data_IF_997228054427
#
_entry.id   IF_997228054427
#
_cell.length_a   1.000
_cell.length_b   1.000
_cell.length_c   1.000
_cell.angle_alpha   90.00
_cell.angle_beta   90.00
_cell.angle_gamma   90.00
#
_symmetry.space_group_name_H-M   'P 1'
#
loop_
_entity.id
_entity.type
_entity.pdbx_description
1 polymer ?
#
# COMPACT_ATOMS: atom_id res chain seq x y z
N UNK A 1 48.56 17.82 11.86
CA UNK A 1 49.20 16.51 12.12
C UNK A 1 47.52 16.04 12.65
N UNK A 2 47.29 16.75 13.54
CA UNK A 2 45.33 15.99 14.28
C UNK A 2 44.20 15.80 13.83
N UNK A 3 44.40 16.43 12.71
CA UNK A 3 42.82 16.24 11.77
C UNK A 3 42.95 15.12 10.82
N UNK A 4 44.12 14.86 10.50
CA UNK A 4 44.50 13.93 9.59
C UNK A 4 43.68 12.08 10.51
N UNK A 5 44.40 12.55 11.45
CA UNK A 5 44.31 11.37 12.77
C UNK A 5 42.44 11.24 12.92
N UNK A 6 42.14 12.31 13.47
CA UNK A 6 40.50 11.89 13.51
C UNK A 6 39.76 11.82 12.34
N UNK A 7 40.18 11.77 11.07
CA UNK A 7 39.41 11.76 9.86
C UNK A 7 39.42 10.25 9.86
N UNK A 8 40.85 9.68 9.85
CA UNK A 8 40.77 8.24 9.53
C UNK A 8 40.31 7.41 10.61
N UNK A 9 39.91 7.63 11.40
CA UNK A 9 39.75 6.69 12.75
C UNK A 9 37.88 7.05 12.73
N UNK A 10 37.27 7.83 11.98
CA UNK A 10 35.98 8.01 11.66
C UNK A 10 35.80 7.24 10.70
N UNK A 11 36.69 7.04 9.53
CA UNK A 11 36.69 5.64 8.79
C UNK A 11 36.77 4.89 8.76
N UNK A 12 37.78 4.23 9.76
CA UNK A 12 37.89 2.60 10.29
C UNK A 12 36.71 2.37 11.14
N UNK A 13 35.77 3.54 11.82
CA UNK A 13 34.64 2.71 12.80
C UNK A 13 33.80 2.61 11.83
N UNK A 14 33.19 3.56 10.67
CA UNK A 14 32.12 3.05 9.73
C UNK A 14 32.69 1.54 8.90
N UNK A 15 33.85 1.70 8.25
CA UNK A 15 34.53 0.42 8.00
C UNK A 15 33.88 -0.97 8.63
N UNK A 16 34.90 -0.34 9.77
CA UNK A 16 33.84 -1.65 11.09
C UNK A 16 32.63 -2.31 11.39
N UNK A 17 31.81 -1.34 11.56
CA UNK A 17 30.27 -1.32 11.45
C UNK A 17 29.48 -1.80 9.90
N UNK A 18 30.48 -1.56 9.08
CA UNK A 18 29.96 -2.17 7.87
C UNK A 18 30.31 -3.76 7.72
N UNK A 19 31.79 -3.83 8.15
CA UNK A 19 31.95 -5.77 8.37
C UNK A 19 31.31 -6.37 9.27
N UNK A 20 31.27 -5.87 10.33
CA UNK A 20 30.00 -6.34 11.06
C UNK A 20 28.61 -7.07 11.08
N UNK A 21 28.09 -5.96 9.85
CA UNK A 21 26.78 -6.46 9.39
C UNK A 21 27.11 -7.22 8.42
N UNK A 22 27.82 -7.26 7.41
CA UNK A 22 28.51 -7.87 6.81
C UNK A 22 28.84 -9.14 6.80
N UNK A 23 29.78 -9.76 8.22
CA UNK A 23 30.08 -10.71 8.71
C UNK A 23 28.60 -11.24 9.69
N UNK A 24 28.06 -10.52 10.09
CA UNK A 24 26.25 -11.14 10.87
C UNK A 24 25.47 -11.88 9.74
N UNK A 25 25.52 -10.97 8.69
CA UNK A 25 24.63 -11.30 7.51
C UNK A 25 25.60 -12.49 6.66
N UNK A 26 26.56 -12.52 6.33
CA UNK A 26 26.82 -14.33 6.04
C UNK A 26 26.49 -15.32 7.20
N UNK A 27 27.23 -14.86 8.18
CA UNK A 27 26.91 -16.28 9.29
C UNK A 27 25.61 -16.38 9.68
N UNK A 28 24.45 -15.54 9.41
CA UNK A 28 23.11 -15.90 9.52
C UNK A 28 23.22 -17.05 8.06
N UNK A 29 22.97 -16.36 6.95
CA UNK A 29 22.97 -16.68 5.67
C UNK A 29 23.44 -18.52 5.67
N UNK A 30 24.76 -18.67 6.56
CA UNK A 30 25.43 -19.83 6.14
C UNK A 30 24.42 -21.00 7.89
N UNK A 31 23.85 -20.41 8.47
CA UNK A 31 23.22 -20.89 9.59
C UNK A 31 21.91 -21.15 8.82
N UNK A 32 21.33 -20.39 7.92
CA UNK A 32 20.09 -21.26 6.92
C UNK A 32 20.38 -22.15 6.00
N UNK A 33 21.87 -21.77 5.65
CA UNK A 33 22.14 -23.17 4.09
C UNK A 33 22.64 -24.07 3.85
N UNK A 34 22.72 -24.86 5.37
CA UNK A 34 23.79 -25.78 6.03
C UNK A 34 23.61 -27.09 6.86
N UNK A 35 22.36 -27.42 6.49
CA UNK A 35 21.33 -28.60 7.17
C UNK A 35 20.42 -28.87 7.31
N UNK A 36 20.41 -30.20 6.97
CA UNK A 36 18.83 -31.17 6.55
C UNK A 36 18.13 -30.41 7.75
N UNK A 37 17.15 -30.00 7.38
CA UNK A 37 15.58 -29.53 8.32
C UNK A 37 15.57 -30.84 8.81
N UNK A 38 15.89 -30.69 10.43
CA UNK A 38 14.49 -31.90 10.92
C UNK A 38 13.04 -32.08 10.83
N UNK A 39 12.47 -32.81 10.57
CA UNK A 39 10.93 -32.50 9.86
C UNK A 39 10.43 -33.37 11.21
N UNK A 40 10.20 -31.86 12.31
CA UNK A 40 9.03 -31.22 13.30
C UNK A 40 9.27 -30.33 13.31
N UNK A 41 8.60 -29.42 12.80
CA UNK A 41 7.90 -28.25 13.21
C UNK A 41 7.05 -27.92 13.79
N UNK A 42 7.28 -27.51 15.55
CA UNK A 42 6.01 -28.01 16.35
C UNK A 42 4.78 -26.75 15.08
N UNK A 43 3.47 -28.06 14.66
CA UNK A 43 2.40 -26.92 14.42
C UNK A 43 2.38 -26.44 15.50
N UNK A 44 2.71 -25.23 15.05
CA UNK A 44 1.57 -24.10 15.67
C UNK A 44 -0.03 -24.27 15.24
N UNK A 45 -0.49 -24.37 15.80
CA UNK A 45 -1.97 -24.46 16.01
C UNK A 45 -2.16 -23.35 15.32
N UNK A 46 -2.44 -23.08 13.56
CA UNK A 46 -3.11 -22.26 12.92
C UNK A 46 -4.52 -22.91 13.12
N UNK A 47 -5.53 -22.07 13.87
CA UNK A 47 -6.84 -22.73 13.43
C UNK A 47 -7.30 -22.98 12.26
N UNK A 48 -7.87 -23.44 11.77
CA UNK A 48 -8.41 -24.13 10.22
C UNK A 48 -8.90 -22.55 9.67
N UNK A 49 -7.91 -21.95 8.82
CA UNK A 49 -8.51 -20.35 8.45
C UNK A 49 -10.14 -21.24 7.36
N UNK A 50 -10.73 -20.98 8.08
CA UNK A 50 -12.62 -21.21 7.49
C UNK A 50 -12.09 -20.96 6.02
N UNK A 51 -12.56 -21.72 5.16
CA UNK A 51 -12.66 -22.05 3.40
C UNK A 51 -13.26 -20.57 3.77
N UNK A 52 -12.68 -19.21 2.90
CA UNK A 52 -13.44 -18.23 2.72
C UNK A 52 -14.72 -18.70 1.58
N UNK A 53 -15.70 -18.91 1.62
CA UNK A 53 -16.98 -19.21 0.92
C UNK A 53 -16.22 -18.14 -0.11
N UNK A 54 -15.78 -18.65 -1.25
CA UNK A 54 -16.10 -17.36 -2.51
C UNK A 54 -17.14 -16.68 -2.68
N UNK A 55 -16.41 -15.17 -2.22
CA UNK A 55 -16.98 -14.19 -1.50
C UNK A 55 -17.61 -13.41 -2.42
N UNK A 56 -18.71 -13.06 -2.09
CA UNK A 56 -19.49 -12.22 -3.32
C UNK A 56 -18.72 -11.07 -3.40
N UNK A 57 -18.05 -11.00 -4.72
CA UNK A 57 -17.11 -9.99 -5.39
C UNK A 57 -17.70 -8.39 -4.36
N UNK A 58 -16.65 -7.81 -3.83
CA UNK A 58 -16.76 -6.57 -3.62
C UNK A 58 -17.00 -5.73 -4.23
N UNK A 59 -18.47 -5.32 -4.15
CA UNK A 59 -18.90 -3.71 -5.05
C UNK A 59 -18.64 -2.95 -4.93
N UNK A 60 -17.68 -2.18 -3.78
CA UNK A 60 -17.56 -0.81 -3.48
C UNK A 60 -16.54 -0.79 -3.26
N UNK A 61 -15.45 -0.05 -4.28
CA UNK A 61 -14.21 0.01 -4.67
C UNK A 61 -13.38 1.53 -3.51
N UNK A 62 -12.97 1.77 -2.06
CA UNK A 62 -13.04 2.61 -1.76
C UNK A 62 -10.78 2.93 -2.08
N UNK A 63 -10.67 4.44 -2.85
CA UNK A 63 -9.02 4.25 -3.05
C UNK A 63 -8.57 5.38 -2.38
N UNK A 64 -7.83 5.31 -1.68
CA UNK A 64 -6.87 5.72 -1.44
C UNK A 64 -5.88 6.73 -2.44
N UNK A 65 -6.06 7.94 -2.71
CA UNK A 65 -6.14 8.73 -4.07
C UNK A 65 -4.59 8.82 -3.40
N UNK A 66 -4.03 9.24 -2.78
CA UNK A 66 -2.53 9.24 -2.20
C UNK A 66 -1.93 8.25 -2.31
N UNK A 67 -2.01 7.46 -1.78
CA UNK A 67 -1.13 6.44 -1.49
C UNK A 67 -1.04 5.93 -3.20
N UNK A 68 -2.21 5.74 -4.04
CA UNK A 68 -2.01 5.45 -5.59
C UNK A 68 -1.47 6.02 -6.26
N UNK A 69 -1.20 7.67 -6.14
CA UNK A 69 -0.24 8.19 -7.10
C UNK A 69 0.95 8.11 -6.53
N UNK A 70 1.91 8.17 -4.93
CA UNK A 70 2.50 8.30 -4.40
C UNK A 70 3.48 6.96 -4.84
N UNK A 71 3.13 5.55 -4.24
CA UNK A 71 3.33 4.32 -4.46
C UNK A 71 3.15 3.36 -5.43
N UNK A 72 2.46 4.00 -6.55
CA UNK A 72 1.85 3.27 -7.53
C UNK A 72 2.39 3.95 -9.12
N UNK A 73 1.56 5.29 -9.04
CA UNK A 73 1.84 5.67 -10.34
C UNK A 73 3.10 6.58 -10.39
N UNK A 74 3.68 7.24 -9.11
CA UNK A 74 5.00 7.91 -9.41
C UNK A 74 6.09 7.21 -8.52
N UNK A 75 5.80 6.36 -8.19
CA UNK A 75 6.98 5.26 -7.80
C UNK A 75 7.92 5.99 -6.64
N UNK A 76 7.42 7.01 -5.77
CA UNK A 76 8.09 7.92 -4.57
C UNK A 76 8.75 8.82 -5.38
N UNK A 77 8.99 9.19 -6.31
CA UNK A 77 9.82 10.20 -6.76
C UNK A 77 9.69 12.03 -6.93
N UNK A 78 8.74 12.08 -7.43
CA UNK A 78 8.23 13.24 -6.95
C UNK A 78 7.03 13.30 -6.25
N UNK A 79 7.56 14.47 -5.05
CA UNK A 79 6.94 15.07 -4.18
C UNK A 79 6.47 16.56 -3.32
N UNK A 80 6.68 16.80 -4.74
CA UNK A 80 6.23 18.57 -5.17
C UNK A 80 4.95 18.24 -6.20
N UNK A 81 3.86 19.15 -6.13
CA UNK A 81 2.40 19.24 -6.67
C UNK A 81 1.88 17.80 -7.66
N UNK A 82 2.32 16.37 -6.78
CA UNK A 82 1.42 15.26 -7.16
C UNK A 82 -0.07 15.20 -7.18
N UNK A 83 -0.41 15.73 -6.23
CA UNK A 83 -2.11 15.87 -6.37
C UNK A 83 -2.50 16.93 -7.67
N UNK A 84 -1.83 17.40 -8.31
CA UNK A 84 -1.98 18.23 -9.29
C UNK A 84 -3.04 17.45 -10.49
N UNK A 85 -3.69 18.29 -11.03
CA UNK A 85 -5.17 17.99 -12.10
C UNK A 85 -4.48 16.73 -12.62
N UNK A 86 -3.34 16.53 -13.50
CA UNK A 86 -2.56 16.17 -14.23
C UNK A 86 -3.08 14.13 -13.85
N UNK A 87 -2.27 14.11 -12.75
CA UNK A 87 -2.10 12.79 -12.08
C UNK A 87 -3.11 12.63 -11.69
N UNK A 88 -3.83 13.34 -10.98
CA UNK A 88 -5.35 12.99 -10.59
C UNK A 88 -6.28 12.26 -11.64
N UNK A 89 -6.35 13.14 -12.53
CA UNK A 89 -7.42 12.85 -14.12
C UNK A 89 -6.58 11.63 -14.53
N UNK A 90 -5.16 11.16 -14.45
CA UNK A 90 -4.40 9.65 -15.09
C UNK A 90 -5.26 8.82 -14.30
N UNK A 91 -5.02 9.22 -12.68
CA UNK A 91 -5.62 8.15 -11.90
C UNK A 91 -6.87 7.50 -11.94
N UNK A 92 -7.74 8.59 -12.39
CA UNK A 92 -9.22 8.74 -12.44
C UNK A 92 -9.80 7.89 -14.06
N UNK A 93 -8.73 8.00 -14.81
CA UNK A 93 -8.42 7.30 -16.55
C UNK A 93 -8.09 6.08 -16.26
N UNK A 94 -7.48 5.64 -15.21
CA UNK A 94 -7.34 4.42 -15.18
C UNK A 94 -8.83 3.27 -14.19
N UNK A 95 -9.07 4.35 -13.28
CA UNK A 95 -9.88 3.83 -12.71
C UNK A 95 -11.37 3.73 -13.11
N UNK A 96 -11.74 4.26 -13.93
CA UNK A 96 -12.40 4.44 -15.27
C UNK A 96 -12.63 2.93 -16.04
N UNK A 97 -11.47 2.61 -16.53
CA UNK A 97 -11.11 1.26 -16.95
C UNK A 97 -10.97 0.19 -16.32
N UNK A 98 -10.86 -0.17 -14.95
CA UNK A 98 -11.14 -1.05 -13.82
C UNK A 98 -12.12 -2.32 -14.46
N UNK A 99 -11.89 -3.52 -14.54
CA UNK A 99 -12.39 -4.94 -15.49
C UNK A 99 -13.41 -5.12 -14.88
N UNK A 100 -14.11 -4.86 -13.59
CA UNK A 100 -15.60 -5.02 -12.96
C UNK A 100 -16.49 -3.92 -13.31
N UNK A 101 -17.65 -4.03 -13.85
CA UNK A 101 -18.41 -3.15 -14.96
C UNK A 101 -19.17 -2.81 -13.22
N UNK A 102 -19.58 -4.03 -12.63
CA UNK A 102 -20.40 -3.20 -11.88
C UNK A 102 -20.11 -2.95 -10.33
N UNK A 103 -18.39 -2.74 -10.53
CA UNK A 103 -18.13 -1.83 -9.13
C UNK A 103 -18.17 -0.59 -8.81
N UNK A 104 -18.53 -0.12 -8.13
CA UNK A 104 -18.45 1.71 -7.50
C UNK A 104 -17.10 1.68 -6.74
N UNK A 105 -16.72 2.56 -7.81
CA UNK A 105 -15.50 2.94 -6.95
C UNK A 105 -15.44 4.24 -6.64
N UNK A 106 -14.50 4.72 -5.85
CA UNK A 106 -14.72 5.74 -4.78
C UNK A 106 -13.22 6.56 -4.49
N UNK A 107 -12.59 7.26 -5.27
CA UNK A 107 -11.33 7.88 -4.91
C UNK A 107 -11.02 9.00 -4.55
N UNK A 108 -10.52 8.70 -2.97
CA UNK A 108 -10.89 10.11 -2.36
C UNK A 108 -9.38 10.35 -1.96
N UNK A 109 -9.53 11.64 -1.86
CA UNK A 109 -8.21 12.45 -1.88
C UNK A 109 -8.64 13.66 -0.62
N UNK A 110 -7.42 14.20 -0.42
CA UNK A 110 -7.37 14.68 1.17
C UNK A 110 -7.06 16.29 0.50
N UNK A 111 -8.11 17.36 1.20
CA UNK A 111 -8.53 18.46 0.68
C UNK A 111 -9.68 19.35 0.46
N UNK A 112 -9.87 20.00 -0.18
CA UNK A 112 -10.82 21.16 -0.60
C UNK A 112 -11.27 20.25 -2.26
N UNK A 113 -12.53 20.54 -2.82
CA UNK A 113 -12.78 20.09 -4.54
C UNK A 113 -11.90 21.31 -5.09
N UNK A 114 -11.50 20.88 -5.83
CA UNK A 114 -11.36 21.71 -6.96
C UNK A 114 -12.44 22.29 -8.00
N UNK A 115 -12.25 23.55 -8.38
CA UNK A 115 -13.66 24.38 -8.68
C UNK A 115 -13.42 23.90 -10.31
N UNK A 116 -12.73 22.59 -10.76
CA UNK A 116 -13.33 22.10 -11.78
C UNK A 116 -13.31 20.80 -11.98
N UNK A 117 -13.69 20.03 -10.93
CA UNK A 117 -13.50 18.57 -10.70
C UNK A 117 -15.44 17.72 -11.13
N UNK A 118 -15.90 18.46 -11.85
CA UNK A 118 -16.79 17.34 -12.51
C UNK A 118 -16.54 17.02 -13.32
N UNK A 119 -16.50 15.88 -13.21
CA UNK A 119 -16.37 14.60 -14.22
C UNK A 119 -17.10 13.75 -14.44
N UNK A 120 -17.51 13.44 -15.57
CA UNK A 120 -18.44 12.32 -15.85
C UNK A 120 -17.30 11.08 -16.38
N UNK A 121 -17.14 9.77 -15.49
CA UNK A 121 -16.60 9.19 -15.30
C UNK A 121 -17.29 8.04 -14.34
N UNK A 122 -16.70 6.44 -14.39
CA UNK A 122 -17.08 5.39 -13.66
C UNK A 122 -16.47 5.33 -12.01
N UNK A 123 -15.15 6.36 -11.95
CA UNK A 123 -14.85 6.56 -11.15
C UNK A 123 -15.28 7.83 -10.45
N UNK A 124 -15.68 8.11 -9.27
CA UNK A 124 -16.27 9.08 -8.25
C UNK A 124 -15.26 9.47 -7.53
N UNK A 125 -14.24 11.22 -7.95
CA UNK A 125 -13.59 11.41 -6.93
C UNK A 125 -14.34 12.03 -5.78
N UNK A 126 -13.84 12.26 -4.24
CA UNK A 126 -14.36 12.52 -3.43
C UNK A 126 -13.25 13.03 -2.52
N UNK A 127 -13.67 14.50 -2.49
CA UNK A 127 -12.45 15.26 -1.61
C UNK A 127 -13.07 15.64 -0.05
N UNK A 128 -12.07 15.43 0.99
CA UNK A 128 -12.57 15.06 2.43
C UNK A 128 -11.53 15.84 2.96
N UNK A 129 -11.88 16.11 3.96
CA UNK A 129 -10.61 17.03 4.98
C UNK A 129 -9.55 16.13 5.45
N UNK A 130 -10.02 15.19 5.77
CA UNK A 130 -9.00 13.88 6.06
C UNK A 130 -9.60 12.42 5.30
N UNK A 131 -8.86 12.17 3.77
CA UNK A 131 -9.45 11.01 3.12
C UNK A 131 -9.29 9.88 4.39
N UNK A 132 -8.44 9.63 4.95
CA UNK A 132 -8.61 8.23 6.22
C UNK A 132 -9.57 8.51 6.74
N UNK A 133 -10.18 8.93 7.73
CA UNK A 133 -11.42 9.40 8.50
C UNK A 133 -12.44 8.99 7.70
N UNK A 134 -12.62 9.62 6.50
CA UNK A 134 -14.07 8.91 5.34
C UNK A 134 -14.06 8.11 4.78
N UNK A 135 -12.81 7.33 4.22
CA UNK A 135 -12.49 6.02 4.65
C UNK A 135 -13.12 5.09 5.18
N UNK A 136 -12.70 5.35 6.52
CA UNK A 136 -12.91 4.51 7.74
C UNK A 136 -14.46 5.03 8.07
N UNK A 137 -15.11 5.88 7.90
CA UNK A 137 -16.41 5.95 8.25
C UNK A 137 -17.04 5.20 6.78
N UNK A 138 -17.09 4.71 6.19
CA UNK A 138 -17.49 4.25 4.90
C UNK A 138 -17.52 3.15 5.16
N UNK A 139 -16.56 2.44 5.50
CA UNK A 139 -15.69 0.95 6.07
C UNK A 139 -16.90 0.62 7.57
N UNK A 140 -17.14 2.02 8.27
CA UNK A 140 -17.88 1.17 9.58
C UNK A 140 -19.67 1.21 9.40
N UNK A 141 -19.97 2.05 7.77
CA UNK A 141 -21.38 2.67 7.02
C UNK A 141 -21.84 1.26 6.56
N UNK A 142 -20.94 0.19 5.93
CA UNK A 142 -21.31 -0.58 5.18
C UNK A 142 -20.69 -2.26 5.57
N UNK A 143 -21.45 -3.49 4.92
CA UNK A 143 -20.84 -4.60 5.05
C UNK A 143 -19.73 -4.44 4.65
N UNK A 144 -18.49 -5.31 5.61
CA UNK A 144 -17.16 -5.20 5.22
C UNK A 144 -17.11 -6.37 3.94
N UNK A 145 -18.08 -7.24 3.98
CA UNK A 145 -17.90 -8.35 2.58
C UNK A 145 -17.75 -7.95 1.19
N UNK A 146 -18.50 -6.24 1.37
CA UNK A 146 -18.70 -5.48 0.21
C UNK A 146 -17.76 -4.45 0.10
N UNK A 147 -16.90 -4.34 0.39
CA UNK A 147 -16.50 -3.48 0.26
C UNK A 147 -14.45 -4.22 0.44
N UNK A 148 -13.86 -3.11 -0.78
CA UNK A 148 -12.59 -3.31 -1.12
C UNK A 148 -11.84 -1.85 -0.64
N UNK A 149 -10.74 -1.99 0.15
CA UNK A 149 -9.75 -1.38 0.66
C UNK A 149 -8.50 -0.87 0.19
N UNK A 150 -8.34 0.18 -0.81
CA UNK A 150 -7.10 0.34 -1.77
C UNK A 150 -6.25 1.37 -1.38
N UNK A 151 -4.97 0.94 -0.01
CA UNK A 151 -4.27 1.61 0.31
C UNK A 151 -2.52 0.96 0.34
N UNK A 152 -1.72 1.96 0.64
CA UNK A 152 -0.27 1.22 1.51
C UNK A 152 -0.03 1.89 3.10
N UNK A 153 -0.98 3.04 2.98
CA UNK A 153 -0.55 2.70 4.60
C UNK A 153 -1.20 1.63 5.15
N UNK A 154 0.05 1.24 6.28
CA UNK A 154 -0.42 0.32 7.07
C UNK A 154 -1.00 0.61 8.32
N UNK A 155 -1.34 1.79 9.01
CA UNK A 155 -2.21 1.83 9.91
C UNK A 155 -3.62 1.90 9.33
N UNK A 156 -3.84 2.57 8.44
CA UNK A 156 -5.14 2.59 7.81
C UNK A 156 -5.61 0.86 7.43
N UNK A 157 -4.84 0.17 6.45
CA UNK A 157 -5.14 -1.07 6.44
C UNK A 157 -5.13 -2.01 7.75
N UNK A 158 -4.11 -1.58 8.54
CA UNK A 158 -4.58 -2.30 10.08
C UNK A 158 -5.90 -2.37 10.53
N UNK A 159 -6.71 -1.32 10.54
CA UNK A 159 -7.35 -0.64 10.85
C UNK A 159 -9.16 -0.93 10.22
N UNK A 160 -8.99 -1.49 8.52
CA UNK A 160 -9.73 -2.02 8.13
C UNK A 160 -9.77 -3.22 7.83
N UNK A 161 -9.02 -4.16 7.98
CA UNK A 161 -8.48 -5.80 7.85
C UNK A 161 -8.79 -5.94 9.51
N UNK A 162 -9.04 -5.19 10.63
CA UNK A 162 -9.70 -5.56 11.93
C UNK A 162 -11.04 -5.55 11.44
N UNK A 163 -11.88 -4.79 10.82
CA UNK A 163 -13.39 -4.95 9.90
C UNK A 163 -13.96 -5.95 9.50
N UNK A 164 -12.81 -6.71 9.00
CA UNK A 164 -12.75 -7.65 7.70
C UNK A 164 -12.87 -7.63 6.36
N UNK A 165 -12.67 -5.92 6.46
CA UNK A 165 -12.18 -5.78 5.02
C UNK A 165 -11.31 -6.17 4.33
N UNK A 166 -11.14 -6.52 3.13
CA UNK A 166 -10.08 -6.90 2.01
C UNK A 166 -9.22 -5.76 1.73
N UNK A 167 -8.25 -5.83 1.83
CA UNK A 167 -6.96 -4.44 1.54
C UNK A 167 -6.15 -5.30 0.37
N UNK A 168 -6.22 -4.22 -0.79
CA UNK A 168 -5.38 -4.28 -1.76
C UNK A 168 -4.89 -3.65 -2.18
N UNK A 169 -3.53 -3.80 -2.47
CA UNK A 169 -2.32 -2.96 -2.68
C UNK A 169 -2.45 -1.91 -3.96
N UNK A 170 -2.30 -0.49 -3.61
CA UNK A 170 -2.58 0.15 -5.03
C UNK A 170 -1.93 -0.59 -6.10
N UNK A 171 -0.66 -1.10 -6.20
CA UNK A 171 0.18 -1.68 -7.23
C UNK A 171 -1.17 -2.89 -8.37
N UNK A 172 -1.45 -3.77 -7.12
CA UNK A 172 -2.79 -4.65 -7.70
C UNK A 172 -3.76 -4.36 -8.39
N UNK A 173 -4.35 -2.94 -7.66
CA UNK A 173 -5.48 -2.57 -8.30
C UNK A 173 -5.23 -1.45 -9.40
N UNK A 174 -4.16 -1.50 -9.85
CA UNK A 174 -3.85 -0.62 -11.38
C UNK A 174 -3.72 -1.88 -12.17
N UNK A 175 -3.38 -2.81 -11.61
CA UNK A 175 -2.80 -3.82 -12.80
C UNK A 175 -3.84 -4.63 -12.85
N UNK A 176 -5.58 -4.18 -12.53
CA UNK A 176 -6.75 -4.51 -12.96
C UNK A 176 -7.42 -3.27 -13.90
N UNK A 177 -6.86 -2.39 -13.65
CA UNK A 177 -7.47 -1.28 -14.52
C UNK A 177 -6.81 -1.30 -16.38
N UNK A 178 -7.88 -0.90 -17.15
CA UNK A 178 -6.92 -1.19 -18.29
C UNK A 178 -6.67 0.70 -18.81
N UNK A 179 -5.38 -0.11 -19.46
CA UNK A 179 -4.54 0.85 -19.56
C UNK A 179 -5.43 2.33 -20.17
N UNK A 180 -5.37 3.56 -20.45
CA UNK A 180 -6.07 4.40 -20.60
C UNK A 180 -5.43 4.84 -21.90
#
# INVERSE_FOLDING_TARGET
MQAIRSFLRGVFEAAGIAALFAAGGLSYAAALGGGVLPAARPALYLPPVAPQQPGIAPRVWLVDGYNVLNVALLGGRERGAWWTGPFRDELLGRADGFEEEGAEIFVVFDGSMPPDSERAGRARPVFAPSADEWLLAQIRARDPAQVALVTADRKLAARARHRGVEVIAPAAFLARCRAA
#
